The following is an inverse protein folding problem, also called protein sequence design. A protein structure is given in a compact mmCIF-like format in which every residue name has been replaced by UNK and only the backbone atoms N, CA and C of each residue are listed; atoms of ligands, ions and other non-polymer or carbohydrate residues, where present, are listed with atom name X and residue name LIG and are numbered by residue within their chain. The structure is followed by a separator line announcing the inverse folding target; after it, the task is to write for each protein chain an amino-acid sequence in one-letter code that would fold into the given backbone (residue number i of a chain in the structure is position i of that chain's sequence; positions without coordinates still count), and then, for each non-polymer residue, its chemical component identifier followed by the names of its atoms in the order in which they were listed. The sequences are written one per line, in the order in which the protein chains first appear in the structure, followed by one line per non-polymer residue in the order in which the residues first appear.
data_IF_620591312090
#
_entry.id   IF_620591312090
#
_cell.length_a   1.000
_cell.length_b   1.000
_cell.length_c   1.000
_cell.angle_alpha   90.00
_cell.angle_beta   90.00
_cell.angle_gamma   90.00
#
_symmetry.space_group_name_H-M   'P 1'
#
loop_
_entity.id
_entity.type
_entity.pdbx_description
1 polymer ?
#
# COMPACT_ATOMS: atom_id res chain seq x y z
N UNK A 1 8.86 34.59 1.25
CA UNK A 1 8.60 33.46 2.60
C UNK A 1 10.09 33.43 3.25
N UNK A 2 10.61 33.72 3.98
CA UNK A 2 12.16 33.30 4.32
C UNK A 2 12.16 31.74 4.64
N UNK A 3 10.80 31.29 5.43
CA UNK A 3 11.20 29.72 6.16
C UNK A 3 11.30 28.83 4.35
N UNK A 4 9.98 28.62 3.52
CA UNK A 4 10.65 28.28 1.84
C UNK A 4 12.37 28.03 2.12
N UNK A 5 12.63 29.10 1.32
CA UNK A 5 14.13 29.75 1.23
C UNK A 5 15.57 28.75 1.64
N UNK A 6 14.62 28.60 2.85
CA UNK A 6 15.55 28.25 4.29
C UNK A 6 15.36 26.74 4.11
N UNK A 7 13.86 26.22 3.76
CA UNK A 7 13.79 24.64 3.79
C UNK A 7 14.79 24.62 2.32
N UNK A 8 14.21 25.18 1.19
CA UNK A 8 15.03 24.62 0.02
C UNK A 8 16.53 24.99 -0.20
N UNK A 9 17.08 25.80 1.09
CA UNK A 9 18.73 25.95 1.18
C UNK A 9 19.13 24.65 1.62
N UNK A 10 18.02 24.30 2.99
CA UNK A 10 18.65 22.99 3.74
C UNK A 10 18.76 21.39 3.52
N UNK A 11 17.68 21.41 2.36
CA UNK A 11 17.39 19.94 1.48
C UNK A 11 18.33 20.28 0.26
N UNK A 12 18.85 20.83 -0.43
CA UNK A 12 20.03 21.38 -0.81
C UNK A 12 21.25 20.19 -1.17
N UNK A 13 21.16 19.83 -2.09
CA UNK A 13 21.77 18.56 -2.28
C UNK A 13 21.59 17.36 -1.54
N UNK A 14 20.62 17.26 -0.43
CA UNK A 14 20.35 16.34 0.03
C UNK A 14 19.69 15.00 -0.35
N UNK A 15 19.65 13.83 -0.62
CA UNK A 15 19.19 12.95 -1.07
C UNK A 15 17.59 12.43 0.03
N UNK A 16 16.30 12.59 -0.80
CA UNK A 16 14.59 12.99 -0.08
C UNK A 16 14.61 11.17 0.27
N UNK A 17 14.15 10.89 1.47
CA UNK A 17 13.36 9.80 1.67
C UNK A 17 12.38 10.56 2.49
N UNK A 18 11.38 9.49 2.38
CA UNK A 18 10.21 9.21 2.95
C UNK A 18 9.44 7.80 3.54
N UNK A 19 9.30 7.81 4.83
CA UNK A 19 9.45 6.57 5.53
C UNK A 19 8.43 5.92 5.61
N UNK A 20 8.10 4.41 5.34
CA UNK A 20 6.75 3.85 5.03
C UNK A 20 6.03 3.92 6.35
N UNK A 21 4.98 4.48 5.84
CA UNK A 21 3.95 4.62 7.15
C UNK A 21 3.40 3.44 7.98
N UNK A 22 4.12 1.69 7.60
CA UNK A 22 3.67 0.61 8.39
C UNK A 22 5.06 0.26 9.40
N UNK A 23 5.74 1.09 8.34
CA UNK A 23 7.47 0.76 9.54
C UNK A 23 7.57 1.86 10.26
N UNK A 24 7.44 2.91 9.70
CA UNK A 24 7.34 4.23 10.98
C UNK A 24 6.01 4.78 10.66
N UNK A 25 5.31 4.14 11.96
CA UNK A 25 4.14 5.36 11.89
C UNK A 25 3.84 6.76 12.14
N UNK A 26 3.49 7.15 12.24
CA UNK A 26 3.86 9.04 12.39
C UNK A 26 2.81 8.69 14.00
N UNK A 27 3.30 10.06 15.34
CA UNK A 27 2.54 10.13 15.57
C UNK A 27 0.79 10.25 15.41
N UNK A 28 0.20 10.52 16.21
CA UNK A 28 -1.36 10.75 16.26
C UNK A 28 -1.73 12.70 15.93
N UNK A 29 -2.21 12.58 14.81
CA UNK A 29 -2.25 13.79 14.53
C UNK A 29 -0.94 14.47 13.55
N UNK A 30 0.07 13.86 13.36
CA UNK A 30 0.87 14.32 12.96
C UNK A 30 1.11 15.42 11.33
N UNK A 31 1.27 16.57 11.29
CA UNK A 31 1.22 16.97 9.88
C UNK A 31 -0.04 18.30 10.09
N UNK A 32 -0.91 17.58 10.96
CA UNK A 32 -2.26 18.22 11.33
C UNK A 32 -1.72 19.85 12.03
N UNK A 33 -2.23 20.82 11.33
CA UNK A 33 -2.59 22.15 12.40
C UNK A 33 -3.98 21.91 13.40
N UNK A 34 -4.01 22.23 14.12
CA UNK A 34 -5.62 22.63 15.34
C UNK A 34 -5.49 24.24 15.32
N UNK A 35 -6.47 24.70 15.49
CA UNK A 35 -6.91 26.47 15.60
C UNK A 35 -7.93 26.14 16.51
N UNK A 36 -7.94 26.94 17.47
CA UNK A 36 -8.79 27.11 18.57
C UNK A 36 -9.30 28.27 18.44
N UNK A 37 -10.57 28.41 19.16
CA UNK A 37 -11.28 30.02 19.43
C UNK A 37 -12.14 29.57 20.03
N UNK A 38 -12.42 31.12 21.22
CA UNK A 38 -13.30 31.49 22.08
C UNK A 38 -14.92 31.25 21.62
N UNK A 39 -15.30 30.13 21.92
CA UNK A 39 -16.41 30.06 22.02
C UNK A 39 -18.07 31.41 21.36
N UNK A 40 -17.29 32.61 22.23
CA UNK A 40 -18.13 33.50 22.28
C UNK A 40 -18.03 33.77 20.88
N UNK A 41 -16.66 34.00 20.00
CA UNK A 41 -16.21 34.60 18.88
C UNK A 41 -16.49 34.49 17.86
N UNK A 42 -17.87 34.48 17.31
CA UNK A 42 -18.60 34.00 15.62
C UNK A 42 -18.12 34.47 14.46
N UNK A 43 -17.17 35.51 14.58
CA UNK A 43 -16.55 36.35 13.63
C UNK A 43 -15.43 35.07 13.06
N UNK A 44 -14.33 34.51 14.44
CA UNK A 44 -13.43 33.87 14.22
C UNK A 44 -14.30 32.36 13.71
N UNK A 45 -15.04 31.83 14.39
CA UNK A 45 -15.79 30.69 14.77
C UNK A 45 -16.27 30.38 12.90
N UNK A 46 -16.55 31.44 12.06
CA UNK A 46 -17.15 31.35 10.92
C UNK A 46 -15.43 31.69 9.45
N UNK A 47 -14.78 32.03 10.40
CA UNK A 47 -13.29 31.90 9.34
C UNK A 47 -12.73 30.68 9.42
N UNK A 48 -12.60 30.48 10.82
CA UNK A 48 -12.28 28.79 11.08
C UNK A 48 -12.86 27.55 10.39
N UNK A 49 -14.04 27.55 10.04
CA UNK A 49 -15.10 26.76 9.54
C UNK A 49 -14.78 27.04 7.75
N UNK A 50 -14.66 28.40 6.88
CA UNK A 50 -14.13 28.24 5.97
C UNK A 50 -12.96 28.10 5.62
N UNK A 51 -11.85 27.58 6.41
CA UNK A 51 -10.58 26.77 6.01
C UNK A 51 -10.40 25.17 6.63
N UNK A 52 -11.59 24.94 7.57
CA UNK A 52 -11.43 23.71 8.27
C UNK A 52 -11.59 22.51 7.13
N UNK A 53 -10.92 21.34 7.46
CA UNK A 53 -11.06 20.20 6.34
C UNK A 53 -11.53 18.95 7.99
N UNK A 54 -13.16 18.89 6.91
CA UNK A 54 -13.68 17.53 7.82
C UNK A 54 -12.88 16.71 7.98
N UNK A 55 -12.54 15.73 6.79
CA UNK A 55 -11.67 15.17 6.56
C UNK A 55 -10.91 14.62 7.05
N UNK A 56 -9.51 15.81 7.64
CA UNK A 56 -8.44 15.80 8.41
C UNK A 56 -9.23 15.80 9.79
N UNK A 57 -9.86 16.19 10.36
CA UNK A 57 -10.79 16.46 11.49
C UNK A 57 -10.68 15.12 11.75
N UNK A 58 -11.67 14.63 11.02
CA UNK A 58 -12.13 13.06 11.32
C UNK A 58 -11.02 11.77 11.56
N UNK A 59 -9.96 11.97 10.51
CA UNK A 59 -8.74 11.19 10.68
C UNK A 59 -7.95 11.44 11.94
N UNK A 60 -7.60 12.86 12.38
CA UNK A 60 -6.99 12.75 13.53
C UNK A 60 -7.90 12.44 14.58
N UNK A 61 -9.68 13.03 14.88
CA UNK A 61 -9.95 12.11 15.76
C UNK A 61 -9.50 10.47 15.60
N UNK A 62 -10.33 10.27 14.65
CA UNK A 62 -9.80 8.48 14.25
C UNK A 62 -8.86 7.89 15.17
N UNK A 63 -7.59 8.90 15.14
CA UNK A 63 -6.16 8.77 15.20
C UNK A 63 -6.31 8.75 16.97
N UNK A 64 -6.97 9.23 17.27
CA UNK A 64 -6.46 9.87 19.10
C UNK A 64 -7.55 8.99 19.70
N UNK A 65 -8.60 8.81 19.27
CA UNK A 65 -9.79 7.29 20.05
C UNK A 65 -8.83 6.16 19.62
N UNK A 66 -7.69 5.63 18.93
CA UNK A 66 -7.19 4.71 18.40
C UNK A 66 -5.90 4.69 19.70
N UNK A 67 -5.67 5.64 19.54
CA UNK A 67 -4.45 5.28 20.48
C UNK A 67 -4.54 6.13 22.26
N UNK A 68 -5.66 6.21 22.32
CA UNK A 68 -6.41 6.43 23.78
C UNK A 68 -5.88 4.91 24.57
N UNK A 69 -6.05 3.58 23.53
CA UNK A 69 -5.87 2.60 24.34
C UNK A 69 -4.83 2.47 25.17
N UNK A 70 -3.61 2.84 24.05
CA UNK A 70 -2.49 2.48 24.77
C UNK A 70 -1.64 4.07 25.42
N UNK A 71 -2.40 5.07 25.54
CA UNK A 71 -2.27 5.40 26.41
C UNK A 71 -1.65 6.74 25.85
N UNK A 72 -1.61 8.26 26.84
CA UNK A 72 -1.12 9.30 26.20
C UNK A 72 0.18 9.95 26.29
N UNK A 73 0.62 10.74 25.43
CA UNK A 73 1.48 11.66 25.31
C UNK A 73 3.07 11.30 24.53
N UNK A 74 3.73 12.41 24.52
CA UNK A 74 5.05 12.07 23.36
C UNK A 74 6.15 11.55 23.45
N UNK A 75 6.01 10.91 24.60
CA UNK A 75 7.49 9.53 25.10
C UNK A 75 7.09 8.34 24.78
N UNK A 76 5.79 7.96 24.18
CA UNK A 76 5.21 6.62 23.89
C UNK A 76 5.88 6.21 22.73
N UNK A 77 6.79 5.04 22.59
CA UNK A 77 6.97 4.50 21.35
C UNK A 77 6.41 4.01 20.35
N UNK A 78 5.19 4.56 19.65
CA UNK A 78 4.27 4.28 18.92
C UNK A 78 4.39 5.16 18.34
N UNK A 79 3.62 4.63 17.05
CA UNK A 79 2.39 5.51 15.81
C UNK A 79 1.38 5.21 15.75
N UNK A 80 0.34 6.19 15.31
CA UNK A 80 -1.24 5.72 14.52
C UNK A 80 -1.01 6.62 13.54
N UNK A 81 -2.17 6.18 12.33
CA UNK A 81 -2.61 7.05 11.16
C UNK A 81 -4.15 6.38 11.15
N UNK A 82 -4.92 7.33 10.78
CA UNK A 82 -6.15 6.70 10.01
C UNK A 82 -5.52 7.09 8.25
N UNK A 83 -6.35 6.13 7.37
CA UNK A 83 -6.24 6.29 6.27
C UNK A 83 -7.85 6.13 5.19
N UNK A 84 -8.08 6.63 4.31
CA UNK A 84 -9.06 6.68 3.76
C UNK A 84 -8.81 5.85 2.38
N UNK A 85 -9.45 5.19 1.72
CA UNK A 85 -8.63 4.44 0.70
C UNK A 85 -10.34 4.55 -0.77
N UNK A 86 -10.04 4.18 -1.70
CA UNK A 86 -11.00 4.35 -2.74
C UNK A 86 -12.36 3.18 -2.13
N UNK A 87 -12.27 1.88 -1.29
CA UNK A 87 -13.01 1.13 -1.31
C UNK A 87 -12.88 0.81 0.42
N UNK A 88 -12.32 1.42 1.25
CA UNK A 88 -12.30 1.39 2.83
C UNK A 88 -11.47 2.31 3.66
N UNK A 89 -12.03 2.70 4.85
CA UNK A 89 -11.51 3.34 5.53
C UNK A 89 -10.77 2.54 6.62
N UNK A 90 -9.12 2.44 7.35
CA UNK A 90 -9.08 1.98 8.29
C UNK A 90 -7.64 3.09 9.19
N UNK A 91 -7.69 2.89 10.72
CA UNK A 91 -6.64 3.19 11.76
C UNK A 91 -5.58 2.02 11.51
N UNK A 92 -4.38 2.21 11.89
CA UNK A 92 -3.41 1.73 12.10
C UNK A 92 -2.56 2.43 13.33
N UNK A 93 -2.16 1.02 14.07
CA UNK A 93 -0.83 1.03 14.72
C UNK A 93 -0.21 0.41 15.76
N UNK A 94 1.28 0.75 15.72
CA UNK A 94 2.43 0.00 15.91
C UNK A 94 3.41 0.45 16.62
N UNK A 95 3.78 0.09 17.38
CA UNK A 95 4.93 -0.07 18.59
C UNK A 95 5.38 -0.60 19.70
N UNK A 96 5.08 0.17 20.56
CA UNK A 96 5.41 -0.62 21.72
C UNK A 96 3.90 -0.23 22.83
N UNK A 97 3.94 -1.01 23.69
CA UNK A 97 2.58 -0.94 24.72
C UNK A 97 3.06 -0.35 26.19
N UNK A 98 2.14 -0.27 26.96
CA UNK A 98 2.61 0.27 28.14
C UNK A 98 3.34 -0.32 29.05
N UNK A 99 3.63 -1.91 28.47
CA UNK A 99 4.46 -2.93 29.54
C UNK A 99 6.07 -2.68 27.98
N UNK A 100 6.09 -2.36 27.36
CA UNK A 100 7.01 -1.93 26.26
C UNK A 100 7.37 -3.51 25.82
N UNK A 101 6.14 -3.95 25.49
CA UNK A 101 6.02 -5.26 24.50
C UNK A 101 5.32 -4.91 23.51
N UNK A 102 5.88 -5.12 21.93
CA UNK A 102 5.35 -5.30 20.38
C UNK A 102 4.42 -5.62 20.00
N UNK A 103 3.49 -4.53 19.33
CA UNK A 103 2.31 -4.69 19.60
C UNK A 103 2.31 -4.25 17.48
N UNK A 104 1.08 -4.66 17.15
CA UNK A 104 0.12 -4.04 15.60
C UNK A 104 -1.32 -4.31 15.71
N UNK A 105 -2.11 -3.06 15.40
CA UNK A 105 -3.57 -3.25 16.04
C UNK A 105 -4.21 -2.63 14.24
N UNK A 106 -4.99 -3.03 13.58
CA UNK A 106 -5.93 -2.75 12.76
C UNK A 106 -7.08 -2.50 13.27
N UNK A 107 -7.69 -1.41 13.44
CA UNK A 107 -9.22 -1.11 13.16
C UNK A 107 -9.62 -0.99 11.04
N UNK A 108 -10.52 -2.04 11.02
CA UNK A 108 -10.96 -2.05 9.94
C UNK A 108 -12.53 -2.46 9.91
N UNK A 109 -13.10 -2.23 8.05
CA UNK A 109 -14.62 -2.15 8.60
C UNK A 109 -15.09 -4.17 8.09
N UNK A 110 -13.95 -5.00 8.22
CA UNK A 110 -13.66 -6.37 7.96
C UNK A 110 -14.64 -6.84 9.74
N UNK A 111 -15.85 -7.35 9.75
CA UNK A 111 -16.72 -8.49 10.65
C UNK A 111 -17.18 -9.37 10.04
N UNK A 112 -16.08 -10.08 10.23
CA UNK A 112 -15.64 -11.52 10.15
C UNK A 112 -15.21 -12.19 10.51
N UNK A 113 -15.64 -13.39 11.63
CA UNK A 113 -14.69 -14.15 12.56
C UNK A 113 -14.03 -15.16 11.34
N UNK A 114 -12.98 -14.75 11.48
CA UNK A 114 -11.71 -15.77 10.87
C UNK A 114 -11.66 -17.39 11.24
N UNK A 115 -12.19 -17.30 12.37
CA UNK A 115 -12.02 -18.76 12.98
C UNK A 115 -13.03 -19.98 12.40
N UNK A 116 -14.25 -18.81 11.87
CA UNK A 116 -15.43 -19.98 11.29
C UNK A 116 -15.32 -20.53 10.27
N UNK A 117 -14.27 -20.10 9.42
CA UNK A 117 -14.36 -20.51 7.93
C UNK A 117 -12.91 -20.70 7.56
N UNK A 118 -12.59 -22.04 6.14
CA UNK A 118 -11.51 -21.89 5.79
C UNK A 118 -11.09 -21.50 4.88
N UNK A 119 -10.36 -20.56 5.08
CA UNK A 119 -9.39 -19.32 4.07
C UNK A 119 -8.36 -20.30 3.43
N UNK A 120 -8.55 -19.97 1.99
CA UNK A 120 -7.25 -20.03 1.05
C UNK A 120 -6.65 -18.23 0.90
N UNK A 121 -5.05 -18.85 1.15
CA UNK A 121 -4.47 -16.69 1.14
C UNK A 121 -3.40 -17.24 -0.55
N UNK A 122 -3.77 -16.19 -1.33
CA UNK A 122 -2.82 -16.53 -2.64
C UNK A 122 -1.80 -15.67 -2.25
N UNK A 123 -1.59 -14.80 -0.77
CA UNK A 123 0.17 -14.73 -0.88
C UNK A 123 0.45 -15.94 -0.06
N UNK A 124 0.39 -16.84 0.18
CA UNK A 124 1.35 -17.58 0.80
C UNK A 124 1.60 -18.69 -0.55
N UNK A 125 0.83 -18.23 -1.69
CA UNK A 125 1.05 -19.38 -2.39
C UNK A 125 1.36 -18.16 -3.70
N UNK A 126 2.12 -17.27 -3.67
CA UNK A 126 1.94 -16.46 -4.60
C UNK A 126 3.41 -16.77 -5.54
N UNK A 127 3.82 -17.94 -5.50
CA UNK A 127 4.87 -18.59 -6.46
C UNK A 127 4.50 -19.80 -7.36
N UNK A 128 3.41 -20.67 -6.86
CA UNK A 128 2.23 -21.43 -7.33
C UNK A 128 1.51 -21.31 -8.02
N UNK A 129 1.01 -19.61 -8.45
CA UNK A 129 0.08 -19.49 -9.77
C UNK A 129 0.88 -19.00 -10.75
N UNK A 130 1.97 -18.70 -10.94
CA UNK A 130 2.82 -18.41 -11.87
C UNK A 130 4.28 -19.15 -12.09
N UNK A 131 4.68 -19.68 -13.12
CA UNK A 131 6.12 -19.51 -13.75
C UNK A 131 6.44 -17.88 -14.38
N UNK A 132 7.97 -17.43 -14.30
CA UNK A 132 7.95 -16.18 -14.60
C UNK A 132 9.64 -16.38 -15.72
N UNK A 133 9.32 -15.61 -16.86
CA UNK A 133 10.43 -15.83 -17.56
C UNK A 133 11.31 -14.11 -17.72
N UNK A 134 12.53 -13.88 -17.36
CA UNK A 134 12.79 -12.58 -17.44
C UNK A 134 12.94 -12.02 -18.89
N UNK A 135 12.77 -10.49 -19.52
CA UNK A 135 12.90 -10.45 -20.56
C UNK A 135 13.99 -9.35 -20.39
N UNK A 136 14.70 -9.68 -21.11
CA UNK A 136 16.12 -8.66 -21.31
C UNK A 136 15.95 -7.67 -22.28
N UNK A 137 14.82 -7.00 -22.33
CA UNK A 137 14.77 -6.14 -23.67
C UNK A 137 14.15 -5.06 -22.70
N UNK A 138 13.61 -5.12 -21.34
CA UNK A 138 13.29 -3.74 -20.97
C UNK A 138 14.07 -2.99 -20.61
N UNK A 139 13.54 -1.73 -21.58
CA UNK A 139 14.12 -0.19 -21.23
C UNK A 139 13.36 0.58 -20.64
N UNK A 140 13.79 1.39 -19.52
CA UNK A 140 12.98 2.04 -18.84
C UNK A 140 13.49 3.54 -19.96
N UNK A 141 12.29 4.41 -20.46
CA UNK A 141 12.62 5.73 -20.63
C UNK A 141 13.18 6.16 -20.57
N UNK A 142 14.24 6.88 -21.72
CA UNK A 142 15.49 8.06 -21.12
C UNK A 142 14.42 9.53 -20.46
N UNK A 143 13.57 9.48 -21.26
CA UNK A 143 12.59 10.92 -20.49
C UNK A 143 12.39 10.93 -19.66
N UNK A 144 11.47 9.75 -18.81
CA UNK A 144 11.29 9.92 -17.33
C UNK A 144 12.10 10.15 -16.52
N UNK A 145 12.04 11.03 -15.46
CA UNK A 145 12.75 11.26 -14.35
C UNK A 145 12.67 10.41 -13.18
N UNK A 146 11.79 9.55 -12.95
CA UNK A 146 11.11 8.56 -11.89
C UNK A 146 10.77 7.11 -12.27
N UNK A 147 10.93 6.46 -11.42
CA UNK A 147 10.47 5.06 -11.66
C UNK A 147 9.35 4.44 -10.56
N UNK A 148 8.81 4.24 -10.89
CA UNK A 148 7.91 3.24 -10.00
C UNK A 148 8.11 1.82 -9.69
N UNK A 149 8.55 1.15 -9.14
CA UNK A 149 9.24 -0.59 -9.47
C UNK A 149 7.48 -1.20 -8.96
N UNK A 150 6.58 -1.88 -9.60
CA UNK A 150 5.66 -2.52 -8.88
C UNK A 150 6.05 -3.82 -7.94
N UNK A 151 7.52 -4.25 -8.11
CA UNK A 151 8.17 -5.68 -7.55
C UNK A 151 9.51 -5.60 -7.67
N UNK A 152 9.82 -5.91 -6.60
CA UNK A 152 11.31 -6.13 -7.12
C UNK A 152 11.89 -7.45 -7.67
N UNK A 153 11.14 -8.01 -8.42
CA UNK A 153 11.39 -8.91 -9.04
C UNK A 153 12.07 -8.20 -10.73
N UNK A 154 11.01 -6.83 -10.89
CA UNK A 154 11.26 -5.76 -11.98
C UNK A 154 12.78 -5.64 -12.38
N UNK A 155 13.57 -6.00 -11.29
CA UNK A 155 15.02 -5.22 -11.83
C UNK A 155 15.78 -6.24 -11.74
N UNK A 156 15.88 -7.16 -12.27
CA UNK A 156 16.48 -8.74 -12.28
C UNK A 156 17.88 -8.33 -12.80
N UNK A 157 18.46 -7.64 -13.71
CA UNK A 157 19.49 -7.69 -14.25
C UNK A 157 20.59 -6.00 -13.77
N UNK A 158 21.47 -6.33 -14.10
CA UNK A 158 22.49 -4.93 -13.94
C UNK A 158 21.98 -4.17 -14.58
N UNK A 159 21.79 -3.99 -15.98
CA UNK A 159 21.63 -2.86 -16.96
C UNK A 159 20.59 -2.33 -16.57
N UNK A 160 19.54 -3.09 -15.83
CA UNK A 160 18.21 -2.44 -15.20
C UNK A 160 18.28 -1.44 -13.79
N UNK A 161 19.28 -1.86 -13.11
CA UNK A 161 20.43 -0.94 -11.95
C UNK A 161 20.72 0.08 -12.23
N UNK A 162 21.57 0.01 -13.31
CA UNK A 162 22.18 1.06 -13.60
C UNK A 162 21.43 1.94 -14.33
N UNK A 163 19.93 1.89 -14.89
CA UNK A 163 19.39 2.65 -15.03
C UNK A 163 18.52 3.28 -14.14
N UNK A 164 17.96 2.39 -12.95
CA UNK A 164 17.32 3.06 -11.75
C UNK A 164 18.09 4.02 -10.87
N UNK A 165 19.78 3.22 -11.12
CA UNK A 165 20.15 4.50 -9.95
C UNK A 165 20.86 5.41 -10.90
N UNK A 166 20.08 6.33 -12.08
CA UNK A 166 19.88 7.89 -12.19
C UNK A 166 18.43 8.30 -12.29
N UNK A 167 17.96 7.72 -11.73
CA UNK A 167 16.19 8.02 -11.25
C UNK A 167 16.08 8.24 -9.90
N UNK A 168 15.00 8.90 -10.30
CA UNK A 168 14.21 9.06 -8.71
C UNK A 168 13.56 7.66 -8.59
N UNK A 169 13.55 6.78 -7.68
CA UNK A 169 12.80 5.69 -7.63
C UNK A 169 11.57 5.10 -6.21
N UNK A 170 10.91 4.87 -6.61
CA UNK A 170 9.42 4.35 -5.86
C UNK A 170 9.44 3.21 -6.00
N UNK A 171 8.95 2.62 -4.70
CA UNK A 171 8.48 1.06 -4.44
C UNK A 171 7.21 0.67 -4.47
N UNK A 172 6.72 -0.14 -4.56
CA UNK A 172 5.07 -0.64 -4.61
C UNK A 172 5.15 -0.67 -2.93
N UNK A 173 6.03 -1.00 -2.28
CA UNK A 173 6.17 -1.39 -0.63
C UNK A 173 7.11 -1.38 -0.21
N UNK A 174 7.17 -2.02 1.15
CA UNK A 174 8.33 -1.64 1.98
C UNK A 174 9.85 -2.89 1.66
N UNK A 175 8.46 -4.24 1.35
CA UNK A 175 9.85 -5.45 0.78
C UNK A 175 10.39 -5.16 -0.62
N UNK A 176 9.71 -4.05 -1.28
CA UNK A 176 10.15 -4.18 -2.70
C UNK A 176 11.20 -2.92 -2.65
N UNK A 177 11.33 -2.10 -1.73
CA UNK A 177 12.28 -0.82 -1.11
C UNK A 177 13.28 -1.63 -0.81
N UNK A 178 13.13 -2.66 0.01
CA UNK A 178 14.76 -3.27 1.07
C UNK A 178 15.32 -3.67 0.12
N UNK A 179 14.98 -4.70 -0.72
CA UNK A 179 14.94 -5.49 -1.96
C UNK A 179 16.08 -4.73 -3.12
N UNK A 180 15.37 -3.48 -3.59
CA UNK A 180 16.39 -2.00 -4.39
C UNK A 180 17.57 -2.04 -3.97
N UNK A 181 17.27 -1.51 -2.42
CA UNK A 181 18.52 -0.98 -1.53
C UNK A 181 19.33 -2.00 -1.34
N UNK A 182 19.22 -3.32 -1.11
CA UNK A 182 20.39 -3.94 -1.17
C UNK A 182 20.89 -4.74 -2.94
N UNK A 183 20.67 -3.91 -3.56
CA UNK A 183 20.62 -3.80 -5.20
C UNK A 183 21.49 -2.25 -5.60
N UNK A 184 21.84 -1.46 -4.33
CA UNK A 184 22.91 -0.49 -4.15
C UNK A 184 21.91 0.72 -4.91
N UNK A 185 20.48 0.51 -4.96
CA UNK A 185 19.31 1.80 -5.65
C UNK A 185 18.79 2.56 -4.27
N UNK A 186 19.19 3.89 -4.68
CA UNK A 186 18.32 4.66 -3.13
C UNK A 186 16.85 4.57 -3.94
N UNK A 187 16.31 3.93 -2.98
CA UNK A 187 14.52 4.68 -3.10
C UNK A 187 14.10 5.73 -2.28
N UNK A 188 13.61 6.75 -2.98
CA UNK A 188 12.91 7.81 -2.29
C UNK A 188 11.11 7.33 -1.42
N UNK A 189 10.63 6.35 -1.89
CA UNK A 189 9.52 5.77 -1.40
C UNK A 189 8.49 5.06 -1.30
N UNK A 190 7.85 4.50 -0.64
CA UNK A 190 6.34 3.68 -1.03
C UNK A 190 5.09 3.74 -0.79
N UNK A 191 4.42 3.36 -1.87
CA UNK A 191 2.87 3.17 -1.54
C UNK A 191 2.42 2.15 -0.56
N UNK A 192 3.59 1.85 -0.13
CA UNK A 192 2.95 0.53 1.17
C UNK A 192 2.00 -0.70 0.95
N UNK A 193 1.78 -0.76 -0.13
CA UNK A 193 0.70 -1.58 -0.40
C UNK A 193 -0.38 -0.99 -0.63
N UNK A 194 -0.78 0.45 -0.36
CA UNK A 194 -2.02 1.22 -0.28
C UNK A 194 -2.25 1.19 -2.24
N UNK A 195 -1.39 0.97 -3.05
CA UNK A 195 -1.33 1.47 -4.34
C UNK A 195 -0.74 3.05 -5.01
N UNK A 196 -0.50 3.12 -5.70
CA UNK A 196 0.27 4.30 -6.20
C UNK A 196 -0.55 5.53 -5.98
N UNK A 197 -1.59 5.24 -6.20
CA UNK A 197 -2.82 6.59 -6.13
C UNK A 197 -2.50 7.06 -4.82
N UNK A 198 -2.19 6.28 -3.89
CA UNK A 198 -1.99 7.14 -2.59
C UNK A 198 -0.80 7.46 -2.54
N UNK A 199 0.12 8.07 -3.65
CA UNK A 199 1.99 8.97 -3.22
C UNK A 199 1.29 9.82 -4.06
N UNK A 200 0.15 10.13 -5.07
CA UNK A 200 -0.17 11.00 -5.83
C UNK A 200 -0.37 12.42 -5.24
N UNK A 201 -0.78 12.75 -3.99
CA UNK A 201 -0.38 13.72 -3.17
C UNK A 201 0.59 14.25 -2.94
N UNK A 202 1.47 13.48 -2.76
CA UNK A 202 2.85 13.49 -2.30
C UNK A 202 3.65 14.32 -3.17
N UNK A 203 3.31 13.16 -4.26
CA UNK A 203 4.21 14.04 -5.59
C UNK A 203 4.02 15.00 -6.22
N UNK A 204 2.79 15.94 -5.92
CA UNK A 204 2.32 17.21 -6.21
C UNK A 204 2.93 18.10 -5.09
N UNK A 205 3.67 17.79 -3.90
CA UNK A 205 4.20 18.38 -3.48
C UNK A 205 5.10 19.65 -3.54
N UNK A 206 5.27 20.15 -2.77
CA UNK A 206 6.85 21.47 -3.75
C UNK A 206 8.13 20.71 -3.37
N UNK A 207 7.93 19.52 -2.30
CA UNK A 207 9.01 18.45 -2.11
C UNK A 207 9.59 17.69 -3.26
N UNK A 208 8.20 17.31 -3.66
CA UNK A 208 8.81 15.85 -4.83
C UNK A 208 8.27 16.59 -5.78
N UNK A 209 7.26 17.09 -6.32
CA UNK A 209 7.42 18.10 -7.97
C UNK A 209 7.46 17.22 -9.00
N UNK A 210 6.65 15.87 -8.73
CA UNK A 210 6.62 15.01 -9.46
C UNK A 210 5.44 14.44 -10.53
N UNK A 211 5.09 14.48 -11.70
CA UNK A 211 3.95 14.37 -12.61
C UNK A 211 4.04 13.06 -13.05
N UNK A 212 3.23 12.78 -13.38
CA UNK A 212 2.45 11.61 -13.91
C UNK A 212 3.47 10.80 -15.41
N UNK A 213 3.65 11.98 -16.53
CA UNK A 213 4.57 11.55 -17.51
C UNK A 213 5.67 11.66 -17.29
N UNK A 214 6.27 12.17 -15.76
CA UNK A 214 7.54 11.95 -15.47
C UNK A 214 8.19 10.51 -15.21
N UNK A 215 7.17 9.85 -14.94
CA UNK A 215 7.25 8.71 -13.99
C UNK A 215 6.82 7.19 -15.14
N UNK A 216 7.83 6.39 -14.91
CA UNK A 216 7.21 5.21 -15.61
C UNK A 216 7.08 4.05 -14.45
N UNK A 217 6.65 2.81 -15.09
CA UNK A 217 5.85 1.99 -14.39
C UNK A 217 6.74 1.01 -14.96
N UNK A 218 7.14 0.48 -13.74
CA UNK A 218 8.08 -1.56 -14.05
C UNK A 218 7.52 -2.32 -13.84
N UNK A 219 7.14 -2.93 -14.46
CA UNK A 219 6.37 -3.87 -14.18
C UNK A 219 6.19 -5.56 -14.74
N UNK A 220 5.30 -6.13 -14.77
CA UNK A 220 4.94 -7.23 -15.54
C UNK A 220 4.19 -7.12 -17.02
N UNK A 221 4.70 -7.50 -18.42
CA UNK A 221 3.95 -8.06 -19.77
C UNK A 221 2.51 -7.56 -19.05
N UNK A 222 1.86 -8.80 -18.28
CA UNK A 222 0.80 -8.65 -18.19
C UNK A 222 0.25 -7.39 -17.50
N UNK A 223 0.57 -6.93 -16.98
CA UNK A 223 -0.48 -5.54 -16.27
C UNK A 223 0.37 -4.29 -16.93
N UNK A 224 1.18 -3.84 -18.08
CA UNK A 224 1.20 -2.81 -18.80
C UNK A 224 0.46 -2.68 -19.56
N UNK A 225 -0.83 -2.99 -19.93
CA UNK A 225 -1.68 -2.25 -20.89
C UNK A 225 -2.68 -1.72 -19.69
N UNK A 226 -2.82 -2.36 -18.46
CA UNK A 226 -3.22 -1.57 -17.39
C UNK A 226 -3.01 -0.07 -17.25
N UNK A 227 -1.74 0.13 -17.02
CA UNK A 227 -0.66 0.84 -16.76
C UNK A 227 -1.34 2.29 -17.91
N UNK A 228 -0.93 1.96 -18.96
CA UNK A 228 -1.07 2.63 -19.82
C UNK A 228 -2.20 3.13 -20.37
N UNK A 229 -3.44 2.20 -20.28
CA UNK A 229 -4.83 3.07 -20.01
C UNK A 229 -5.04 3.76 -19.05
N UNK A 230 -4.51 3.84 -18.13
CA UNK A 230 -4.60 4.80 -16.86
C UNK A 230 -4.03 6.18 -17.21
N UNK A 231 -2.99 6.41 -18.39
CA UNK A 231 -2.49 7.09 -18.75
C UNK A 231 -0.71 7.27 -18.34
N UNK A 232 -0.22 6.38 -17.24
CA UNK A 232 1.04 6.17 -17.34
C UNK A 232 2.11 5.43 -18.63
N UNK A 233 3.14 6.53 -18.17
CA UNK A 233 4.25 5.47 -19.22
C UNK A 233 4.99 3.77 -18.32
N UNK A 234 4.92 3.37 -18.96
CA UNK A 234 4.58 1.86 -18.15
C UNK A 234 5.71 0.79 -19.48
N UNK A 235 6.96 0.12 -18.73
CA UNK A 235 7.74 -0.97 -19.08
C UNK A 235 7.66 -2.29 -18.49
N UNK A 236 7.51 -3.39 -19.23
CA UNK A 236 7.63 -4.89 -18.57
C UNK A 236 8.97 -5.18 -18.85
N UNK A 237 9.55 -5.99 -17.84
CA UNK A 237 10.99 -6.55 -17.44
C UNK A 237 10.47 -7.85 -17.37
N UNK A 238 9.68 -8.22 -17.01
CA UNK A 238 9.32 -9.71 -17.02
C UNK A 238 8.27 -9.95 -17.61
N UNK A 239 7.23 -11.66 -17.54
CA UNK A 239 6.44 -11.89 -17.93
C UNK A 239 5.88 -13.33 -16.78
N UNK A 240 4.46 -13.41 -16.69
CA UNK A 240 3.86 -14.10 -16.19
C UNK A 240 3.17 -15.25 -16.77
N UNK A 241 3.56 -16.70 -16.29
CA UNK A 241 2.90 -17.85 -17.16
C UNK A 241 2.26 -18.19 -16.32
N UNK A 242 0.76 -18.69 -16.00
CA UNK A 242 -0.22 -18.93 -15.38
C UNK A 242 0.54 -21.01 -15.03
N UNK A 243 0.65 -21.04 -13.89
CA UNK A 243 1.16 -22.55 -13.82
C UNK A 243 0.65 -22.89 -12.48
N UNK A 244 -1.02 -23.18 -12.02
CA UNK A 244 -1.30 -23.77 -11.28
C UNK A 244 -0.90 -25.36 -11.03
N UNK A 245 -0.89 -25.95 -9.71
CA UNK A 245 -0.56 -27.52 -9.60
C UNK A 245 -2.04 -28.24 -9.09
N UNK A 246 -2.00 -29.30 -9.56
CA UNK A 246 -3.45 -30.07 -9.22
C UNK A 246 -4.34 -29.81 -7.89
N UNK A 247 -3.31 -29.85 -6.63
CA UNK A 247 -2.81 -29.85 -5.17
C UNK A 247 -3.78 -28.70 -5.13
N UNK A 248 -3.20 -27.37 -5.46
CA UNK A 248 -3.73 -25.90 -5.11
C UNK A 248 -4.96 -25.96 -5.69
N UNK A 249 -5.46 -25.95 -6.93
CA UNK A 249 -7.02 -26.32 -7.76
C UNK A 249 -7.29 -27.21 -6.34
N UNK A 250 -7.51 -28.03 -6.11
CA UNK A 250 -7.81 -29.03 -5.06
C UNK A 250 -8.41 -28.29 -3.72
N UNK A 251 -7.53 -27.71 -3.98
CA UNK A 251 -7.29 -26.32 -2.25
C UNK A 251 -8.34 -25.18 -2.30
N UNK A 252 -8.06 -24.25 -2.88
CA UNK A 252 -9.23 -23.88 -3.87
C UNK A 252 -9.94 -24.15 -3.91
N UNK A 253 -10.25 -25.02 -4.16
CA UNK A 253 -12.32 -25.62 -4.48
C UNK A 253 -12.81 -26.15 -2.97
N UNK A 254 -12.64 -25.66 -2.29
CA UNK A 254 -12.68 -26.64 -0.71
C UNK A 254 -13.07 -25.48 0.15
N UNK A 255 -12.32 -24.01 -0.15
CA UNK A 255 -12.36 -23.20 0.85
C UNK A 255 -13.87 -22.63 0.74
N UNK A 256 -14.36 -21.64 2.49
CA UNK A 256 -15.33 -20.75 2.26
C UNK A 256 -14.35 -19.45 2.11
N UNK A 257 -13.48 -19.01 1.76
CA UNK A 257 -13.03 -17.49 1.57
C UNK A 257 -11.77 -17.70 0.73
N UNK A 258 -11.51 -17.16 -0.21
CA UNK A 258 -10.11 -17.06 -1.26
C UNK A 258 -9.61 -15.06 -1.33
N UNK A 259 -8.64 -15.17 -0.85
CA UNK A 259 -8.01 -13.76 -0.92
C UNK A 259 -6.79 -13.82 -1.80
N UNK A 260 -7.59 -13.29 -3.01
CA UNK A 260 -6.70 -12.93 -3.92
C UNK A 260 -5.48 -11.43 -3.95
N UNK A 261 -4.39 -12.05 -3.97
CA UNK A 261 -3.46 -10.63 -3.79
C UNK A 261 -3.21 -10.31 -5.16
N UNK A 262 -3.76 -10.44 -6.10
CA UNK A 262 -3.83 -9.47 -7.50
C UNK A 262 -4.78 -10.17 -7.96
N UNK A 263 -5.55 -9.41 -9.07
CA UNK A 263 -6.44 -9.34 -9.68
C UNK A 263 -6.02 -10.49 -11.24
N UNK A 264 -4.75 -10.61 -11.50
CA UNK A 264 -4.58 -11.75 -12.29
C UNK A 264 -4.81 -13.20 -11.49
N UNK A 265 -4.20 -13.31 -10.11
CA UNK A 265 -4.43 -14.41 -9.68
C UNK A 265 -6.50 -14.87 -9.49
N UNK A 266 -7.20 -14.22 -9.34
CA UNK A 266 -8.14 -14.41 -9.58
C UNK A 266 -8.55 -14.78 -11.02
N UNK A 267 -8.05 -14.07 -12.42
CA UNK A 267 -8.01 -14.89 -13.77
C UNK A 267 -7.78 -15.93 -13.41
N UNK A 268 -6.87 -16.75 -12.94
CA UNK A 268 -6.39 -17.66 -13.12
C UNK A 268 -6.97 -18.66 -12.13
N UNK A 269 -7.50 -18.56 -11.08
CA UNK A 269 -8.15 -19.32 -9.52
C UNK A 269 -9.08 -19.47 -9.68
N UNK A 270 -10.01 -18.40 -10.44
CA UNK A 270 -11.52 -18.52 -10.11
C UNK A 270 -12.47 -19.16 -10.83
N UNK A 271 -11.78 -19.95 -11.70
CA UNK A 271 -12.82 -21.02 -12.25
C UNK A 271 -13.04 -22.06 -11.72
N UNK A 272 -11.95 -22.73 -10.95
CA UNK A 272 -11.38 -23.72 -9.58
C UNK A 272 -12.32 -23.66 -7.91
N UNK A 273 -13.02 -22.56 -7.92
CA UNK A 273 -13.53 -22.33 -6.58
C UNK A 273 -14.91 -22.51 -6.83
N UNK A 274 -15.73 -22.78 -5.31
CA UNK A 274 -16.76 -23.44 -5.48
C UNK A 274 -17.99 -22.11 -5.15
N UNK A 275 -19.25 -22.51 -5.75
CA UNK A 275 -20.27 -21.13 -5.81
C UNK A 275 -20.55 -21.26 -4.34
N UNK A 276 -20.97 -19.63 -3.92
CA UNK A 276 -21.04 -19.27 -2.94
C UNK A 276 -19.65 -18.51 -1.91
N UNK A 277 -18.45 -18.85 -2.79
CA UNK A 277 -17.26 -18.59 -2.06
C UNK A 277 -16.91 -17.03 -1.66
N UNK A 278 -16.67 -16.94 -0.36
CA UNK A 278 -15.80 -15.05 -0.09
C UNK A 278 -15.21 -15.08 -1.51
N UNK A 279 -15.03 -13.93 -1.79
CA UNK A 279 -14.33 -13.24 -2.24
C UNK A 279 -13.21 -12.43 -1.64
N UNK A 280 -12.05 -11.99 -1.19
CA UNK A 280 -11.54 -11.44 -0.80
C UNK A 280 -10.13 -10.38 -1.64
N UNK A 281 -10.08 -9.69 -1.18
CA UNK A 281 -8.95 -8.70 -1.89
C UNK A 281 -8.21 -7.52 -0.89
N UNK A 282 -7.35 -6.92 -1.76
CA UNK A 282 -7.10 -5.53 -1.27
C UNK A 282 -7.69 -4.24 -2.04
N UNK A 283 -8.01 -3.48 -1.12
CA UNK A 283 -8.69 -2.28 -1.69
C UNK A 283 -7.97 -1.34 -2.72
N UNK A 284 -7.28 -1.86 -3.78
CA UNK A 284 -6.67 -1.32 -4.95
C UNK A 284 -7.40 -1.71 -6.22
N UNK A 285 -6.32 -1.59 -6.99
CA UNK A 285 -7.01 -2.56 -8.56
C UNK A 285 -7.51 -3.27 -8.53
N UNK A 286 -7.37 -4.73 -8.37
CA UNK A 286 -8.58 -5.97 -7.56
C UNK A 286 -9.37 -6.16 -7.31
N UNK A 287 -9.60 -5.31 -6.22
CA UNK A 287 -11.16 -4.44 -5.50
C UNK A 287 -11.74 -3.76 -6.78
N UNK A 288 -11.34 -2.83 -7.60
CA UNK A 288 -11.76 -2.34 -8.58
C UNK A 288 -12.32 -3.22 -9.87
N UNK A 289 -11.53 -4.14 -10.40
CA UNK A 289 -11.88 -4.43 -10.93
C UNK A 289 -13.01 -5.71 -10.73
N UNK A 290 -12.71 -6.46 -9.41
CA UNK A 290 -13.69 -7.14 -9.04
C UNK A 290 -15.02 -6.93 -9.23
N UNK A 291 -15.23 -5.53 -8.17
CA UNK A 291 -16.84 -4.97 -8.08
C UNK A 291 -16.97 -4.05 -9.38
N UNK A 292 -16.52 -4.00 -10.59
CA UNK A 292 -16.86 -3.78 -12.09
C UNK A 292 -17.28 -5.35 -12.55
N UNK A 293 -17.50 -6.47 -12.60
CA UNK A 293 -17.75 -7.63 -12.44
C UNK A 293 -18.50 -8.07 -12.01
N UNK A 294 -19.33 -6.76 -10.87
CA UNK A 294 -20.60 -7.02 -10.20
C UNK A 294 -20.72 -7.97 -8.93
N UNK A 295 -19.05 -8.38 -8.14
CA UNK A 295 -19.00 -9.11 -7.47
C UNK A 295 -18.48 -8.13 -6.23
N UNK A 296 -18.97 -8.55 -4.83
CA UNK A 296 -18.92 -7.91 -3.50
C UNK A 296 -18.02 -8.14 -2.78
N UNK A 297 -16.58 -8.30 -3.22
CA UNK A 297 -15.58 -8.67 -2.65
C UNK A 297 -15.64 -8.03 -1.29
N UNK A 298 -14.89 -9.11 -0.11
CA UNK A 298 -14.22 -8.64 0.93
C UNK A 298 -12.99 -8.27 0.80
N UNK A 299 -13.08 -6.67 1.64
CA UNK A 299 -11.87 -5.50 0.99
C UNK A 299 -10.81 -5.37 2.17
N UNK A 300 -9.65 -5.64 2.29
CA UNK A 300 -8.72 -5.66 2.98
C UNK A 300 -7.90 -3.71 2.90
N UNK A 301 -7.74 -3.24 3.46
CA UNK A 301 -6.56 -2.06 3.39
C UNK A 301 -5.94 -2.72 2.59
N UNK A 302 -4.70 -3.89 2.84
CA UNK A 302 -3.72 -4.15 2.39
C UNK A 302 -3.40 -5.54 2.28
N UNK A 303 -2.76 -6.48 1.80
CA UNK A 303 -2.15 -7.59 2.09
C UNK A 303 -2.24 -8.11 3.73
N UNK A 304 -1.00 -7.18 3.99
CA UNK A 304 -0.32 -6.97 5.76
C UNK A 304 -2.15 -7.12 7.01
N UNK A 305 -2.78 -6.16 6.18
CA UNK A 305 -4.07 -5.97 7.22
C UNK A 305 -5.07 -7.31 7.16
N UNK A 306 -5.19 -8.23 6.26
CA UNK A 306 -5.52 -9.45 5.95
C UNK A 306 -4.50 -10.27 6.23
N UNK A 307 -3.13 -9.97 6.47
CA UNK A 307 -2.47 -11.33 7.30
C UNK A 307 -2.56 -11.54 8.62
N UNK A 308 -2.96 -9.87 9.49
CA UNK A 308 -3.30 -9.95 11.09
C UNK A 308 -4.48 -10.19 11.17
N UNK A 309 -5.59 -10.10 10.37
CA UNK A 309 -6.50 -10.42 10.94
C UNK A 309 -6.92 -12.10 10.96
N UNK A 310 -6.19 -12.98 9.32
CA UNK A 310 -6.35 -13.99 9.57
C UNK A 310 -4.73 -14.94 11.27
N UNK A 311 -4.35 -14.15 11.49
CA UNK A 311 -3.54 -15.13 12.81
C UNK A 311 -4.36 -15.19 13.63
N UNK A 312 -5.59 -14.76 13.94
CA UNK A 312 -7.00 -15.63 14.84
C UNK A 312 -7.32 -16.73 14.09
N UNK A 313 -7.15 -16.85 13.24
CA UNK A 313 -7.33 -18.24 12.40
C UNK A 313 -6.39 -19.41 12.87
N UNK A 314 -6.60 -20.57 14.25
CA UNK A 314 -6.16 -21.48 14.47
C UNK A 314 -5.93 -22.80 13.43
N UNK A 315 -4.16 -22.49 13.42
CA UNK A 315 -3.54 -23.30 12.35
C UNK A 315 -3.86 -25.04 13.01
N UNK A 316 -4.78 -25.34 11.71
CA UNK A 316 -4.86 -26.50 11.77
C UNK A 316 -3.77 -27.57 11.33
N UNK A 317 -2.97 -27.57 12.45
CA UNK A 317 -2.01 -28.52 12.46
C UNK A 317 -2.23 -30.24 11.32
N UNK A 318 -1.90 -30.44 10.15
CA UNK A 318 -2.13 -31.23 9.67
C UNK A 318 -2.83 -31.62 8.36
N UNK A 319 -2.56 -31.66 7.08
CA UNK A 319 -2.32 -32.89 6.36
C UNK A 319 -1.75 -32.81 5.15
#
# INVERSE_FOLDING_TARGET
EPAKATLEALLSKKKLMFLPLFECPPAAGQGAIVVETNQANQDAISMLESIASMEHTNAVQAERVFAEKYGYGCSRPFGVFHKDLAHCSFTYASGLNQQLEPFTEWKQPIDLNPASIEVFSGTDHMRSFYTETNLDHGKIPASTTAVFVASHKSIHSIALIKQCQRKRVWAAGSRTWLALAQKGIWVEGSADGLGLDSLLPLFETSLVQLDKTQCCIVTNQNSVVGWLSEGWHATATYCLHPSLDTNLIATIGKVDLVFWSSYQQWLVGSPYVKPGVIHACPSGKTATRLQGLGLNPLIFPTIKAFQSWRQDIPVTEGA
#
